data_IF_126854438863
#
_entry.id   IF_126854438863
#
_cell.length_a   1.000
_cell.length_b   1.000
_cell.length_c   1.000
_cell.angle_alpha   90.00
_cell.angle_beta   90.00
_cell.angle_gamma   90.00
#
_symmetry.space_group_name_H-M   'P 1'
#
loop_
_entity.id
_entity.type
_entity.pdbx_description
1 polymer ?
#
# COMPACT_ATOMS: atom_id res chain seq x y z
N UNK A 1 -40.12 -14.93 51.12
CA UNK A 1 -41.45 -14.74 50.13
C UNK A 1 -40.82 -14.43 48.68
N UNK A 2 -40.60 -15.14 47.57
CA UNK A 2 -40.55 -15.21 46.67
C UNK A 2 -41.63 -14.26 45.19
N UNK A 3 -41.19 -12.90 44.76
CA UNK A 3 -42.13 -12.04 43.60
C UNK A 3 -42.66 -12.99 42.71
N UNK A 4 -43.67 -12.82 42.29
CA UNK A 4 -44.30 -13.96 40.99
C UNK A 4 -44.27 -13.19 40.17
N UNK A 5 -43.08 -14.05 39.15
CA UNK A 5 -43.63 -13.66 37.61
C UNK A 5 -43.09 -12.65 36.84
N UNK A 6 -42.09 -12.36 36.89
CA UNK A 6 -41.72 -11.22 35.47
C UNK A 6 -42.26 -12.65 34.27
N UNK A 7 -43.50 -11.97 33.47
CA UNK A 7 -43.56 -12.49 32.37
C UNK A 7 -42.53 -12.57 31.81
N UNK A 8 -42.27 -13.25 30.88
CA UNK A 8 -40.96 -13.45 29.62
C UNK A 8 -41.24 -13.23 28.42
N UNK A 9 -40.76 -11.97 28.35
CA UNK A 9 -41.10 -10.99 27.19
C UNK A 9 -41.42 -11.62 25.97
N UNK A 10 -41.66 -11.36 24.66
CA UNK A 10 -42.35 -11.56 23.36
C UNK A 10 -41.27 -12.96 22.64
N UNK A 11 -41.95 -13.85 22.27
CA UNK A 11 -40.87 -14.85 22.14
C UNK A 11 -40.33 -13.98 20.36
N UNK A 12 -38.62 -14.89 20.86
CA UNK A 12 -37.92 -14.68 20.14
C UNK A 12 -38.35 -15.54 18.63
N UNK A 13 -38.54 -14.03 17.49
CA UNK A 13 -38.65 -14.76 16.48
C UNK A 13 -38.15 -15.48 15.62
N UNK A 14 -38.55 -16.80 14.91
CA UNK A 14 -37.80 -17.50 13.95
C UNK A 14 -36.72 -17.13 12.85
N UNK A 15 -35.70 -17.91 13.47
CA UNK A 15 -34.36 -17.14 12.86
C UNK A 15 -34.63 -16.44 11.00
N UNK A 16 -35.55 -17.49 10.41
CA UNK A 16 -35.91 -16.99 9.39
C UNK A 16 -36.64 -15.39 8.81
N UNK A 17 -37.59 -15.30 10.10
CA UNK A 17 -38.35 -14.16 9.60
C UNK A 17 -37.67 -13.32 10.59
N UNK A 18 -36.75 -13.23 11.47
CA UNK A 18 -34.83 -12.32 11.53
C UNK A 18 -33.97 -12.44 10.65
N UNK A 19 -33.97 -13.14 9.81
CA UNK A 19 -33.14 -13.11 8.58
C UNK A 19 -33.85 -12.13 7.48
N UNK A 20 -35.25 -12.27 7.25
CA UNK A 20 -35.84 -11.82 5.99
C UNK A 20 -35.87 -10.46 6.67
N UNK A 21 -36.24 -9.83 7.91
CA UNK A 21 -36.61 -8.44 8.52
C UNK A 21 -35.08 -7.77 8.84
N UNK A 22 -34.10 -8.23 8.33
CA UNK A 22 -32.23 -8.49 8.38
C UNK A 22 -32.01 -7.76 7.06
N UNK A 23 -32.47 -8.80 5.70
CA UNK A 23 -32.52 -8.37 4.59
C UNK A 23 -33.09 -7.19 4.25
N UNK A 24 -34.29 -7.01 4.56
CA UNK A 24 -34.72 -5.80 4.17
C UNK A 24 -34.98 -4.53 4.89
N UNK A 25 -33.96 -4.47 5.96
CA UNK A 25 -32.92 -3.63 6.83
C UNK A 25 -32.44 -2.87 6.22
N UNK A 26 -31.28 -3.94 5.57
CA UNK A 26 -30.18 -3.84 4.78
C UNK A 26 -29.87 -3.14 3.24
N UNK A 27 -31.46 -3.68 2.88
CA UNK A 27 -32.11 -3.36 1.48
C UNK A 27 -32.39 -1.82 1.80
N UNK A 28 -33.07 -1.79 2.53
CA UNK A 28 -33.62 -0.17 2.90
C UNK A 28 -32.71 0.98 3.41
N UNK A 29 -31.48 0.46 4.41
CA UNK A 29 -30.43 1.49 4.85
C UNK A 29 -29.91 1.15 3.55
N UNK A 30 -28.97 0.18 2.97
CA UNK A 30 -28.61 0.62 1.77
C UNK A 30 -29.27 1.20 0.19
N UNK A 31 -30.42 1.44 0.06
CA UNK A 31 -31.74 1.74 -0.65
C UNK A 31 -31.40 3.74 -0.72
N UNK A 32 -30.88 4.20 0.33
CA UNK A 32 -30.11 5.53 0.23
C UNK A 32 -28.95 5.65 -0.66
N UNK A 33 -28.74 5.73 -1.92
CA UNK A 33 -28.05 6.48 -2.79
C UNK A 33 -26.59 6.24 -2.22
N UNK A 34 -25.83 5.30 -1.60
CA UNK A 34 -24.76 4.84 -2.18
C UNK A 34 -24.44 4.56 -3.64
N UNK A 35 -24.80 5.32 -4.34
CA UNK A 35 -25.17 4.91 -5.77
C UNK A 35 -23.64 4.23 -6.39
N UNK A 36 -23.72 3.13 -6.78
CA UNK A 36 -22.60 2.38 -7.32
C UNK A 36 -22.17 3.60 -8.40
N UNK A 37 -20.76 3.89 -8.08
CA UNK A 37 -20.14 5.30 -8.68
C UNK A 37 -20.12 4.57 -10.20
N UNK A 38 -20.57 5.48 -10.98
CA UNK A 38 -20.96 5.17 -12.46
C UNK A 38 -19.63 4.74 -13.25
N UNK A 39 -19.41 3.98 -14.01
CA UNK A 39 -18.23 3.37 -14.61
C UNK A 39 -17.16 4.35 -14.87
N UNK A 40 -17.72 5.72 -15.23
CA UNK A 40 -16.88 7.10 -16.04
C UNK A 40 -16.63 7.59 -14.44
N UNK A 41 -17.04 7.88 -12.83
CA UNK A 41 -16.64 8.23 -11.60
C UNK A 41 -15.23 7.23 -11.49
N UNK A 42 -15.79 5.86 -11.61
CA UNK A 42 -14.23 5.01 -11.16
C UNK A 42 -13.49 4.73 -12.17
N UNK A 43 -13.51 5.37 -13.18
CA UNK A 43 -12.53 5.50 -14.68
C UNK A 43 -11.90 6.61 -14.50
N UNK A 44 -12.53 7.54 -14.22
CA UNK A 44 -11.99 9.02 -13.81
C UNK A 44 -11.26 8.84 -12.23
N UNK A 45 -11.56 7.99 -11.05
CA UNK A 45 -10.70 8.14 -10.02
C UNK A 45 -9.67 7.26 -10.16
N UNK A 46 -9.44 5.80 -10.96
CA UNK A 46 -8.42 5.74 -11.38
C UNK A 46 -7.38 6.27 -11.95
N UNK A 47 -7.62 6.95 -13.03
CA UNK A 47 -7.11 7.97 -13.71
C UNK A 47 -6.57 8.98 -12.67
N UNK A 48 -7.23 9.46 -11.83
CA UNK A 48 -6.48 10.53 -10.67
C UNK A 48 -5.79 9.61 -10.09
N UNK A 49 -5.79 8.72 -9.61
CA UNK A 49 -4.86 7.90 -8.76
C UNK A 49 -4.03 7.64 -9.29
N UNK A 50 -3.69 7.39 -10.86
CA UNK A 50 -2.98 6.90 -11.78
C UNK A 50 -1.89 8.04 -12.07
N UNK A 51 -2.34 9.37 -12.17
CA UNK A 51 -1.85 10.60 -12.29
C UNK A 51 -1.31 11.06 -10.97
N UNK A 52 -1.75 10.69 -9.89
CA UNK A 52 -0.88 11.31 -8.62
C UNK A 52 -1.64 12.12 -7.57
N UNK A 53 -3.03 12.68 -8.16
CA UNK A 53 -3.57 13.69 -7.90
C UNK A 53 -4.22 13.08 -6.06
N UNK A 54 -3.41 13.73 -5.41
CA UNK A 54 -3.50 13.28 -3.65
C UNK A 54 -5.00 13.50 -3.40
N UNK A 55 -6.18 14.08 -3.79
CA UNK A 55 -7.44 13.61 -3.85
C UNK A 55 -7.96 11.86 -3.74
N UNK A 56 -7.10 11.27 -4.86
CA UNK A 56 -7.31 9.82 -5.43
C UNK A 56 -6.33 9.11 -4.50
N UNK A 57 -5.17 9.69 -3.75
CA UNK A 57 -4.42 8.59 -3.03
C UNK A 57 -4.84 8.15 -1.96
N UNK A 58 -5.09 6.96 -1.26
CA UNK A 58 -4.84 6.62 0.20
C UNK A 58 -4.32 7.49 0.71
N UNK A 59 -4.39 7.55 2.27
CA UNK A 59 -4.01 8.49 3.21
C UNK A 59 -2.63 8.21 3.83
N UNK A 60 -2.46 6.84 3.40
CA UNK A 60 -1.02 6.72 3.70
C UNK A 60 0.11 7.07 2.72
N UNK A 61 -0.46 7.71 1.54
CA UNK A 61 0.54 8.05 0.34
C UNK A 61 0.07 9.52 0.29
N UNK A 62 -0.61 9.98 0.94
CA UNK A 62 -0.95 11.27 0.92
C UNK A 62 0.39 12.28 1.56
N UNK A 63 0.32 14.23 1.16
CA UNK A 63 1.05 14.26 1.84
C UNK A 63 2.39 14.80 1.44
N UNK A 64 3.11 15.84 2.04
CA UNK A 64 4.41 16.95 1.24
C UNK A 64 6.04 15.65 1.19
N UNK A 65 5.63 15.09 2.21
CA UNK A 65 7.01 14.39 2.65
C UNK A 65 6.72 12.70 1.62
N UNK A 66 5.97 12.30 1.88
CA UNK A 66 5.25 11.33 0.80
C UNK A 66 5.69 11.53 -0.70
N UNK A 67 5.00 12.15 -1.45
CA UNK A 67 5.43 12.88 -2.07
C UNK A 67 6.90 13.16 -2.48
N UNK A 68 7.69 13.71 -1.97
CA UNK A 68 8.68 13.67 -1.95
C UNK A 68 9.92 12.41 -2.23
N UNK A 69 9.33 11.74 -1.24
CA UNK A 69 9.85 10.33 -0.76
C UNK A 69 9.84 9.48 -2.36
N UNK A 70 7.89 9.81 -2.65
CA UNK A 70 8.18 9.12 -4.20
C UNK A 70 8.91 9.45 -5.29
N UNK A 71 9.41 10.70 -5.42
CA UNK A 71 9.90 11.38 -6.62
C UNK A 71 11.32 10.99 -6.11
N UNK A 72 12.24 10.74 -5.00
CA UNK A 72 13.41 10.74 -4.69
C UNK A 72 13.75 8.99 -4.77
N UNK A 73 13.00 8.30 -4.90
CA UNK A 73 12.93 7.01 -5.44
C UNK A 73 12.73 6.38 -6.74
N UNK A 74 11.78 7.46 -7.79
CA UNK A 74 11.74 6.81 -8.69
C UNK A 74 13.12 8.04 -9.80
N UNK A 75 13.56 8.90 -9.34
CA UNK A 75 14.67 9.40 -9.47
C UNK A 75 15.72 8.81 -9.99
N UNK A 76 16.23 7.70 -9.02
CA UNK A 76 17.34 6.88 -8.51
C UNK A 76 16.87 5.22 -9.04
N UNK A 77 17.95 4.79 -9.72
CA UNK A 77 18.51 3.34 -9.96
C UNK A 77 18.29 2.65 -8.70
N UNK A 78 17.49 1.37 -8.65
CA UNK A 78 17.96 0.58 -7.37
C UNK A 78 18.18 -0.58 -8.10
N UNK A 79 18.77 -1.26 -6.99
CA UNK A 79 19.03 -2.51 -7.38
C UNK A 79 17.45 -3.44 -7.05
N UNK A 80 17.25 -2.82 -5.88
CA UNK A 80 15.97 -3.53 -5.49
C UNK A 80 15.12 -3.62 -6.85
N UNK A 81 14.82 -2.75 -7.76
CA UNK A 81 14.09 -3.19 -8.40
C UNK A 81 14.13 -4.35 -9.77
N UNK A 82 15.29 -4.83 -9.60
CA UNK A 82 15.36 -6.25 -9.76
C UNK A 82 15.32 -7.62 -8.87
N UNK A 83 14.71 -7.15 -8.10
CA UNK A 83 14.12 -8.24 -7.03
C UNK A 83 13.90 -9.25 -7.58
N UNK A 84 12.56 -9.49 -8.83
CA UNK A 84 11.94 -10.19 -9.10
C UNK A 84 12.80 -10.87 -9.87
N UNK A 85 13.50 -10.25 -10.84
CA UNK A 85 14.26 -11.17 -11.77
C UNK A 85 15.55 -11.54 -11.21
N UNK A 86 16.23 -11.38 -10.49
CA UNK A 86 17.16 -11.92 -9.14
C UNK A 86 16.42 -12.90 -8.65
N UNK A 87 15.52 -12.59 -8.27
CA UNK A 87 14.75 -14.28 -7.04
C UNK A 87 14.86 -15.24 -8.55
N UNK A 88 14.08 -15.07 -9.61
CA UNK A 88 13.99 -16.10 -10.66
C UNK A 88 15.20 -16.79 -11.14
N UNK A 89 16.55 -15.86 -11.30
CA UNK A 89 17.95 -15.76 -11.14
C UNK A 89 17.99 -17.41 -10.24
N UNK A 90 17.92 -16.59 -9.22
CA UNK A 90 18.60 -17.15 -7.79
C UNK A 90 17.93 -19.02 -7.96
N UNK A 91 16.57 -18.81 -7.89
CA UNK A 91 15.88 -20.41 -8.40
C UNK A 91 16.46 -21.02 -9.17
N UNK A 92 16.73 -20.12 -10.58
CA UNK A 92 17.41 -21.63 -11.18
C UNK A 92 18.63 -21.91 -11.17
N UNK A 93 19.44 -21.16 -10.20
CA UNK A 93 20.20 -21.17 -10.05
C UNK A 93 21.21 -22.04 -8.76
N UNK A 94 20.17 -22.09 -8.04
CA UNK A 94 19.50 -22.57 -6.71
C UNK A 94 20.61 -24.90 -6.71
N UNK A 95 20.24 -25.30 -7.77
CA UNK A 95 20.66 -26.57 -8.03
C UNK A 95 22.32 -26.77 -8.01
N UNK A 96 23.03 -25.52 -8.38
CA UNK A 96 24.21 -25.57 -8.57
C UNK A 96 25.01 -25.38 -7.34
N UNK A 97 24.49 -25.38 -6.21
CA UNK A 97 24.94 -25.76 -4.80
C UNK A 97 26.02 -24.52 -4.18
N UNK A 98 27.02 -24.36 -4.19
CA UNK A 98 27.71 -23.19 -3.42
C UNK A 98 27.54 -21.71 -4.28
N UNK A 99 27.72 -22.02 -5.76
CA UNK A 99 27.76 -21.05 -6.92
C UNK A 99 25.77 -20.11 -6.56
N UNK A 100 25.36 -20.98 -6.42
CA UNK A 100 24.13 -20.40 -5.99
C UNK A 100 23.82 -19.85 -4.84
N UNK A 101 23.92 -19.94 -4.36
CA UNK A 101 24.58 -19.56 -2.53
C UNK A 101 25.10 -18.57 -2.75
N UNK A 102 25.96 -18.70 -2.98
CA UNK A 102 27.09 -17.09 -3.12
C UNK A 102 26.32 -16.04 -3.83
N UNK A 103 25.50 -16.47 -5.33
CA UNK A 103 24.60 -14.90 -5.54
C UNK A 103 23.70 -14.95 -4.67
N UNK A 104 22.60 -15.56 -4.23
CA UNK A 104 21.80 -15.50 -3.19
C UNK A 104 22.39 -13.82 -1.94
N UNK A 105 23.45 -14.55 -1.43
CA UNK A 105 24.04 -13.74 -0.40
C UNK A 105 24.44 -12.58 -0.79
N UNK A 106 25.64 -12.20 -1.99
CA UNK A 106 25.68 -11.04 -2.80
C UNK A 106 24.84 -10.26 -2.79
N UNK A 107 23.17 -10.77 -3.66
CA UNK A 107 22.11 -10.17 -3.68
C UNK A 107 21.48 -9.30 -2.38
N UNK A 108 21.14 -10.38 -1.24
CA UNK A 108 20.72 -9.85 0.03
C UNK A 108 21.66 -8.58 0.37
N UNK A 109 22.96 -8.92 0.46
CA UNK A 109 23.86 -7.85 1.10
C UNK A 109 23.91 -6.89 0.13
N UNK A 110 23.65 -6.70 -1.00
CA UNK A 110 23.45 -5.65 -1.70
C UNK A 110 21.95 -4.70 -1.76
N UNK A 111 21.17 -5.12 -1.33
CA UNK A 111 19.45 -5.14 -1.19
C UNK A 111 19.42 -4.66 0.27
N UNK A 112 20.37 -5.04 1.41
CA UNK A 112 20.35 -4.30 2.49
C UNK A 112 21.06 -3.01 2.71
N UNK A 113 22.16 -3.10 1.80
CA UNK A 113 23.23 -2.20 2.10
C UNK A 113 21.96 -0.98 1.36
N UNK A 114 21.46 -1.32 -0.05
CA UNK A 114 21.04 0.16 -0.27
C UNK A 114 19.97 0.65 0.36
N UNK A 115 18.81 -0.08 1.02
CA UNK A 115 17.83 -0.16 1.60
C UNK A 115 18.16 0.64 2.83
N UNK A 116 19.61 0.40 3.43
CA UNK A 116 19.42 1.00 4.65
C UNK A 116 20.45 2.25 4.02
N UNK A 117 21.10 2.86 3.43
CA UNK A 117 21.79 4.08 3.02
C UNK A 117 20.78 5.04 2.17
N UNK A 118 19.44 4.59 1.70
CA UNK A 118 18.50 4.74 1.00
C UNK A 118 17.54 5.64 2.02
N UNK A 119 17.59 4.88 3.04
CA UNK A 119 16.73 4.73 4.31
C UNK A 119 17.17 6.33 5.42
N UNK A 120 18.96 5.89 5.31
CA UNK A 120 19.32 7.20 6.32
C UNK A 120 19.41 8.16 5.63
N UNK A 121 19.75 8.52 3.88
CA UNK A 121 19.58 9.44 2.94
C UNK A 121 18.20 10.06 3.41
N UNK A 122 17.12 9.54 3.10
CA UNK A 122 15.77 10.02 2.95
C UNK A 122 15.19 10.60 4.58
N UNK A 123 15.72 9.64 5.46
CA UNK A 123 15.53 10.72 6.71
C UNK A 123 16.02 12.34 7.04
N UNK A 124 17.34 11.68 6.96
CA UNK A 124 18.26 13.25 6.59
C UNK A 124 17.48 14.27 6.30
N UNK A 125 17.44 14.22 4.95
CA UNK A 125 16.70 14.87 3.74
C UNK A 125 15.30 15.47 4.09
N UNK A 126 14.57 14.36 4.29
CA UNK A 126 13.03 14.86 5.01
C UNK A 126 13.21 15.99 6.50
N UNK A 127 14.26 15.40 7.64
CA UNK A 127 14.64 16.31 8.81
C UNK A 127 14.97 17.60 8.22
N UNK A 128 15.61 18.00 7.08
CA UNK A 128 16.09 19.49 6.56
C UNK A 128 15.11 19.84 5.85
N UNK A 129 14.28 19.23 5.04
CA UNK A 129 13.42 20.18 4.50
C UNK A 129 11.81 20.29 4.67
N UNK A 130 11.97 19.21 5.54
CA UNK A 130 10.04 19.48 6.59
C UNK A 130 10.49 19.49 7.59
N UNK A 131 10.81 20.32 8.54
CA UNK A 131 11.30 20.30 9.84
C UNK A 131 9.88 19.90 11.05
N UNK A 132 9.66 18.95 11.71
CA UNK A 132 8.60 18.71 12.84
C UNK A 132 8.06 17.96 11.81
N UNK A 133 8.27 17.02 10.53
CA UNK A 133 7.68 15.84 10.08
C UNK A 133 7.77 14.74 10.51
N UNK A 134 6.84 13.53 10.74
CA UNK A 134 7.52 12.30 10.86
C UNK A 134 8.01 11.39 9.93
N UNK A 135 9.42 11.34 10.02
CA UNK A 135 9.93 9.97 9.47
C UNK A 135 9.60 8.14 9.50
N UNK A 136 8.71 8.28 10.65
CA UNK A 136 8.08 6.90 10.80
C UNK A 136 8.05 5.98 9.19
N UNK A 137 8.38 5.10 9.49
CA UNK A 137 7.64 4.46 8.12
C UNK A 137 8.17 4.56 6.87
N UNK A 138 9.13 5.85 6.73
CA UNK A 138 9.43 6.13 5.07
C UNK A 138 10.32 5.21 4.75
N UNK A 139 11.34 4.66 5.39
CA UNK A 139 12.17 3.23 4.47
C UNK A 139 11.60 2.30 4.31
N UNK A 140 10.15 2.05 4.83
CA UNK A 140 9.21 0.40 4.54
C UNK A 140 8.45 1.38 2.95
N UNK A 141 8.46 2.26 3.34
CA UNK A 141 7.39 3.12 2.08
C UNK A 141 8.34 3.18 0.78
N UNK A 142 9.58 3.77 1.03
CA UNK A 142 10.49 3.64 -0.18
C UNK A 142 10.62 2.50 -0.69
N UNK A 143 11.51 1.44 0.42
CA UNK A 143 11.43 -0.05 -0.32
C UNK A 143 10.56 -0.89 -1.09
N UNK A 144 9.36 -0.60 -0.27
CA UNK A 144 7.55 -1.04 -1.07
C UNK A 144 7.69 -0.85 -2.56
N UNK A 145 8.17 0.58 -2.41
CA UNK A 145 8.12 1.19 -4.30
C UNK A 145 9.46 0.95 -4.82
N UNK A 146 10.47 0.74 -4.04
CA UNK A 146 11.19 0.14 -4.86
C UNK A 146 11.26 -1.00 -5.51
N UNK A 147 10.74 -1.66 -4.90
CA UNK A 147 10.62 -3.25 -5.43
C UNK A 147 9.72 -3.52 -6.42
N UNK A 148 9.17 -2.77 -7.20
CA UNK A 148 8.20 -2.48 -8.16
C UNK A 148 8.78 -1.53 -9.39
N UNK A 149 8.58 -2.62 -10.52
CA UNK A 149 9.18 -2.05 -11.72
C UNK A 149 8.87 -0.49 -12.04
N UNK A 150 9.62 0.39 -12.41
CA UNK A 150 8.88 1.31 -12.60
C UNK A 150 7.77 1.34 -13.21
N UNK A 151 7.42 1.02 -14.44
CA UNK A 151 6.70 0.73 -15.69
C UNK A 151 4.97 0.73 -14.69
N UNK A 152 4.94 -0.62 -13.37
CA UNK A 152 4.19 -1.41 -12.74
C UNK A 152 3.83 0.09 -11.83
N UNK A 153 4.68 0.90 -11.17
CA UNK A 153 4.51 1.91 -9.90
C UNK A 153 3.29 2.27 -10.15
N UNK A 154 2.11 2.40 -8.93
CA UNK A 154 1.10 3.10 -8.62
C UNK A 154 1.56 4.63 -8.21
N UNK A 155 1.06 5.53 -7.72
CA UNK A 155 0.96 6.16 -8.91
C UNK A 155 2.00 6.49 -9.46
N UNK A 156 2.05 6.57 -10.76
CA UNK A 156 3.07 7.25 -11.95
C UNK A 156 3.87 7.57 -11.49
N UNK A 157 5.64 7.61 -11.83
CA UNK A 157 6.42 7.98 -11.65
C UNK A 157 5.86 9.28 -12.80
N UNK A 158 6.15 10.87 -11.56
CA UNK A 158 6.25 11.87 -12.21
C UNK A 158 7.70 12.38 -12.56
N UNK A 159 8.56 12.25 -12.05
CA UNK A 159 10.03 12.57 -12.52
C UNK A 159 11.26 11.70 -13.31
N UNK A 160 11.68 12.09 -14.12
CA UNK A 160 12.99 11.12 -15.09
C UNK A 160 13.96 10.57 -14.11
N UNK A 161 14.30 9.64 -14.56
CA UNK A 161 16.02 9.20 -13.71
C UNK A 161 16.90 9.96 -14.08
N UNK A 162 17.81 10.27 -12.76
CA UNK A 162 18.83 11.03 -12.72
C UNK A 162 18.68 12.27 -12.45
N UNK A 163 17.03 13.11 -12.56
CA UNK A 163 16.42 14.20 -11.95
C UNK A 163 17.08 14.50 -10.59
N UNK A 164 17.70 15.69 -10.54
CA UNK A 164 18.23 16.44 -8.81
C UNK A 164 16.56 17.00 -8.50
N UNK A 165 16.53 16.54 -7.22
CA UNK A 165 15.60 16.38 -6.28
C UNK A 165 15.96 17.56 -4.84
#
# INVERSE_FOLDING_TARGET
>A
MKTPGATKGRATPKRSVAQARNRTTVIAQGGGKRGRASREELAARREAFRRGDESALPARDRGPVRRWVRDYVDSRWSVISWFIPAALLILVLSPFGMIGAAVQIVFVVAVIIETTLTTRRIRAEVQRRFPGQSTKGLGYYAFSRSMMFRRMRMPKPRVERGAKI
#
